data_IF_616043276266
#
_entry.id   IF_616043276266
#
_cell.length_a   1.000
_cell.length_b   1.000
_cell.length_c   1.000
_cell.angle_alpha   90.00
_cell.angle_beta   90.00
_cell.angle_gamma   90.00
#
_symmetry.space_group_name_H-M   'P 1'
#
loop_
_entity.id
_entity.type
_entity.pdbx_description
1 polymer ?
#
# COMPACT_ATOMS: atom_id res chain seq x y z
N UNK A 1 -1.57 15.34 -9.16
CA UNK A 1 -1.01 14.84 -7.65
C UNK A 1 0.25 16.21 -7.39
N UNK A 2 0.69 16.59 -5.96
CA UNK A 2 1.11 17.37 -5.91
C UNK A 2 2.81 16.80 -5.28
N UNK A 3 2.67 15.71 -4.67
CA UNK A 3 4.45 14.74 -4.82
C UNK A 3 5.13 14.77 -6.36
N UNK A 4 6.86 15.75 -5.93
CA UNK A 4 7.22 16.05 -7.16
C UNK A 4 7.85 15.09 -8.05
N UNK A 5 8.33 15.02 -9.32
CA UNK A 5 8.44 13.38 -10.14
C UNK A 5 9.99 13.15 -9.81
N UNK A 6 10.83 14.15 -9.21
CA UNK A 6 12.05 13.65 -8.58
C UNK A 6 11.86 12.77 -7.21
N UNK A 7 10.79 12.92 -6.66
CA UNK A 7 10.59 12.73 -5.20
C UNK A 7 10.01 10.96 -5.17
N UNK A 8 9.08 10.94 -6.66
CA UNK A 8 8.39 9.67 -7.16
C UNK A 8 9.54 8.58 -7.57
N UNK A 9 10.23 9.58 -8.52
CA UNK A 9 11.45 8.60 -9.08
C UNK A 9 12.55 7.99 -8.27
N UNK A 10 12.74 8.47 -6.95
CA UNK A 10 13.55 8.09 -6.49
C UNK A 10 12.95 6.59 -5.46
N UNK A 11 11.72 6.82 -4.91
CA UNK A 11 10.82 5.81 -4.09
C UNK A 11 10.60 4.93 -4.96
N UNK A 12 10.17 4.97 -6.46
CA UNK A 12 9.80 3.57 -7.47
C UNK A 12 10.76 2.87 -7.54
N UNK A 13 11.63 2.23 -7.94
CA UNK A 13 12.55 1.40 -8.01
C UNK A 13 12.34 0.22 -6.70
N UNK A 14 12.37 1.05 -5.54
CA UNK A 14 12.75 0.40 -4.07
C UNK A 14 11.21 -0.04 -3.70
N UNK A 15 10.45 0.99 -4.21
CA UNK A 15 8.88 0.91 -3.37
C UNK A 15 7.67 -0.30 -4.68
N UNK A 16 8.23 -0.64 -5.86
CA UNK A 16 7.45 -1.04 -6.69
C UNK A 16 7.29 -2.60 -6.34
N UNK A 17 8.94 -3.44 -6.16
CA UNK A 17 8.83 -4.55 -5.73
C UNK A 17 8.16 -5.17 -4.64
N UNK A 18 8.12 -4.19 -3.49
CA UNK A 18 8.26 -4.21 -2.43
C UNK A 18 6.40 -4.42 -2.57
N UNK A 19 5.67 -3.71 -3.13
CA UNK A 19 4.25 -3.26 -3.53
C UNK A 19 3.54 -4.57 -4.16
N UNK A 20 4.64 -5.22 -5.23
CA UNK A 20 4.26 -6.88 -5.52
C UNK A 20 4.54 -7.79 -5.09
N UNK A 21 5.22 -7.58 -3.96
CA UNK A 21 5.23 -9.15 -2.78
C UNK A 21 4.40 -8.87 -1.46
N UNK A 22 3.88 -7.38 -1.37
CA UNK A 22 2.42 -7.54 -0.84
C UNK A 22 1.26 -8.33 -0.90
N UNK A 23 1.51 -7.50 -2.42
CA UNK A 23 0.33 -7.88 -3.13
C UNK A 23 -0.05 -9.28 -3.53
N UNK A 24 1.25 -10.06 -4.22
CA UNK A 24 1.37 -11.64 -4.04
C UNK A 24 1.25 -12.17 -2.43
N UNK A 25 2.16 -11.85 -1.63
CA UNK A 25 1.67 -12.97 -0.15
C UNK A 25 0.62 -12.60 0.23
N UNK A 26 -0.34 -11.37 -0.10
CA UNK A 26 -2.01 -11.45 0.73
C UNK A 26 -2.80 -12.20 -0.17
N UNK A 27 -2.31 -11.84 -1.36
CA UNK A 27 -3.57 -13.39 -2.79
C UNK A 27 -2.97 -14.47 -1.91
N UNK A 28 -1.87 -15.03 -2.16
CA UNK A 28 -1.81 -16.39 -1.91
C UNK A 28 -1.88 -17.00 -0.61
N UNK A 29 -1.34 -15.98 0.76
CA UNK A 29 -1.62 -16.55 2.29
C UNK A 29 -2.60 -15.77 3.38
N UNK A 30 -2.97 -15.02 2.61
CA UNK A 30 -4.14 -13.50 3.34
C UNK A 30 -3.12 -13.38 4.71
N UNK A 31 -2.04 -12.63 3.99
CA UNK A 31 -1.21 -12.30 5.37
C UNK A 31 -0.01 -11.11 4.52
N UNK A 32 0.43 -10.07 5.29
CA UNK A 32 0.78 -9.27 5.07
C UNK A 32 2.72 -9.39 5.60
N UNK A 33 3.52 -9.79 4.93
CA UNK A 33 4.88 -9.79 5.85
C UNK A 33 5.06 -8.48 6.59
N UNK A 34 5.63 -9.01 7.85
CA UNK A 34 6.04 -7.73 8.51
C UNK A 34 7.26 -7.01 8.12
N UNK A 35 8.25 -8.40 7.73
CA UNK A 35 9.19 -8.49 6.92
C UNK A 35 9.35 -6.80 5.69
N UNK A 36 7.95 -7.18 4.78
CA UNK A 36 7.40 -6.33 3.53
C UNK A 36 6.91 -4.85 4.04
N UNK A 37 6.59 -4.69 5.11
CA UNK A 37 6.44 -3.25 6.33
C UNK A 37 7.15 -2.92 6.66
N UNK A 38 8.27 -4.05 7.24
CA UNK A 38 9.43 -2.94 7.54
C UNK A 38 10.10 -2.34 6.86
N UNK A 39 10.77 -3.53 5.17
CA UNK A 39 11.23 -3.07 4.66
C UNK A 39 10.83 -1.63 3.56
N UNK A 40 8.85 -1.23 3.61
CA UNK A 40 8.49 -0.29 3.55
C UNK A 40 8.87 1.01 4.12
N UNK A 41 9.20 1.05 5.52
CA UNK A 41 9.64 1.81 6.47
C UNK A 41 10.91 2.18 6.21
N UNK A 42 12.04 0.92 6.04
CA UNK A 42 13.17 1.65 5.85
C UNK A 42 13.70 1.88 4.31
N UNK A 43 13.17 1.78 3.13
CA UNK A 43 13.01 2.85 2.03
C UNK A 43 12.34 3.94 2.43
N UNK A 44 11.65 4.48 3.68
CA UNK A 44 11.04 5.86 3.30
C UNK A 44 12.72 6.17 4.08
N UNK A 45 12.94 5.35 5.12
CA UNK A 45 13.82 5.74 6.17
C UNK A 45 15.38 6.51 5.50
N UNK A 46 15.72 5.90 4.37
CA UNK A 46 17.25 5.91 3.77
C UNK A 46 16.61 6.96 2.69
N UNK A 47 15.32 6.43 2.20
CA UNK A 47 15.33 6.85 0.46
C UNK A 47 15.09 8.44 0.77
N UNK A 48 13.79 8.30 1.89
CA UNK A 48 13.47 9.82 2.00
C UNK A 48 14.18 11.02 2.20
N UNK A 49 15.66 10.75 2.75
CA UNK A 49 16.16 11.34 3.22
C UNK A 49 17.06 12.64 1.98
N UNK A 50 16.91 11.60 1.02
CA UNK A 50 17.44 11.84 -0.07
C UNK A 50 16.22 13.12 -1.67
N UNK A 51 15.05 11.92 -0.84
CA UNK A 51 13.84 12.39 -1.95
C UNK A 51 12.98 13.45 -1.25
N UNK A 52 13.34 13.96 -0.27
CA UNK A 52 12.63 14.72 0.41
C UNK A 52 12.95 16.12 1.22
N UNK A 53 12.74 17.70 1.10
CA UNK A 53 13.29 18.55 2.12
C UNK A 53 12.68 17.96 3.37
N UNK A 54 14.13 18.50 3.93
CA UNK A 54 14.10 17.64 5.48
C UNK A 54 13.12 18.00 6.25
N UNK A 55 12.50 19.06 6.61
CA UNK A 55 11.59 19.74 6.95
C UNK A 55 10.27 18.84 6.71
N UNK A 56 9.88 18.16 5.16
CA UNK A 56 9.01 17.50 4.81
C UNK A 56 8.69 16.18 5.27
N UNK A 57 10.17 15.92 5.56
CA UNK A 57 11.01 14.25 5.78
C UNK A 57 10.25 14.30 7.16
N UNK A 58 10.41 14.94 7.83
CA UNK A 58 10.40 14.91 9.62
C UNK A 58 8.81 14.52 9.63
N UNK A 59 8.01 15.96 8.86
CA UNK A 59 6.49 15.70 9.15
C UNK A 59 6.00 14.40 8.84
N UNK A 60 6.10 13.98 8.04
CA UNK A 60 5.57 12.51 6.86
C UNK A 60 5.89 11.49 7.80
N UNK A 61 6.71 11.50 8.93
CA UNK A 61 6.34 10.53 10.32
C UNK A 61 5.10 10.91 11.07
N UNK A 62 4.54 11.81 11.19
CA UNK A 62 3.37 11.66 12.00
C UNK A 62 2.50 11.46 11.39
N UNK A 63 2.35 11.71 9.84
CA UNK A 63 1.34 10.41 8.98
C UNK A 63 1.44 9.12 9.21
N UNK A 64 2.66 8.46 9.23
CA UNK A 64 3.09 7.14 10.27
C UNK A 64 2.29 7.06 11.56
N UNK A 65 2.64 8.07 11.92
CA UNK A 65 1.76 7.82 13.45
C UNK A 65 0.23 7.89 14.08
N UNK A 66 0.02 8.90 13.25
CA UNK A 66 -1.75 9.20 13.42
C UNK A 66 -2.39 8.17 12.16
N UNK A 67 -1.78 7.18 11.19
CA UNK A 67 -2.49 6.35 10.54
C UNK A 67 -2.19 4.96 11.36
N UNK A 68 -1.26 4.67 12.20
CA UNK A 68 -0.78 3.66 12.82
C UNK A 68 -1.63 3.61 14.20
N UNK A 69 -2.06 5.03 14.71
CA UNK A 69 -2.86 4.37 16.14
C UNK A 69 -4.48 4.75 15.70
N UNK A 70 -4.73 5.21 14.68
CA UNK A 70 -6.03 5.10 13.92
C UNK A 70 -6.03 2.95 13.68
N UNK A 71 -5.37 2.76 12.66
CA UNK A 71 -5.62 1.77 12.59
C UNK A 71 -5.24 0.48 13.26
N UNK A 72 -4.48 0.90 14.95
CA UNK A 72 -4.15 -0.35 15.79
C UNK A 72 -5.39 -0.19 16.47
N UNK A 73 -6.53 1.52 16.78
CA UNK A 73 -8.09 0.78 17.53
C UNK A 73 -8.84 0.08 16.30
N UNK A 74 -8.61 0.46 15.21
CA UNK A 74 -9.68 0.02 14.27
C UNK A 74 -9.37 -1.64 14.00
N UNK A 75 -7.91 -1.98 14.03
CA UNK A 75 -7.82 -3.58 14.53
C UNK A 75 -8.58 -4.19 15.65
N UNK A 76 -8.16 -3.31 16.81
CA UNK A 76 -8.43 -4.09 18.07
C UNK A 76 -9.58 -4.44 18.37
N UNK A 77 -10.64 -3.26 17.67
CA UNK A 77 -12.16 -3.83 17.73
C UNK A 77 -12.90 -4.44 16.62
N UNK A 78 -11.86 -5.35 16.04
CA UNK A 78 -11.86 -6.45 15.12
C UNK A 78 -12.14 -5.48 13.73
N UNK A 79 -12.22 -4.35 13.41
CA UNK A 79 -13.15 -3.98 11.81
C UNK A 79 -11.93 -3.80 10.51
N UNK A 80 -10.68 -3.56 11.15
CA UNK A 80 -9.67 -4.23 9.91
C UNK A 80 -8.30 -4.94 10.27
N UNK A 81 -7.82 -5.71 9.56
CA UNK A 81 -6.71 -6.55 9.83
C UNK A 81 -5.34 -5.97 10.28
N UNK A 82 -5.12 -6.20 11.08
CA UNK A 82 -3.96 -6.19 11.93
C UNK A 82 -2.59 -5.94 11.11
N UNK A 83 -2.69 -7.09 9.91
CA UNK A 83 -1.64 -6.56 8.82
C UNK A 83 -1.74 -5.28 7.71
N UNK A 84 -3.23 -5.48 7.50
CA UNK A 84 -3.55 -4.07 6.31
C UNK A 84 -3.37 -2.60 6.99
N UNK A 85 -3.43 -2.77 8.62
CA UNK A 85 -3.34 -1.57 9.45
C UNK A 85 -1.75 -1.02 9.64
N UNK A 86 -1.00 -1.58 9.59
CA UNK A 86 0.54 -2.18 9.91
C UNK A 86 0.69 -1.29 8.12
N UNK A 87 0.54 -2.00 7.38
CA UNK A 87 0.90 -1.74 6.04
C UNK A 87 0.82 -0.25 5.87
N UNK A 88 -1.23 -0.11 5.21
CA UNK A 88 -1.10 1.28 5.87
C UNK A 88 -0.42 2.64 5.99
N UNK A 89 -0.38 2.00 7.62
CA UNK A 89 0.73 3.14 8.63
C UNK A 89 1.96 3.62 7.38
N UNK A 90 2.92 1.83 6.98
CA UNK A 90 3.82 2.40 6.58
C UNK A 90 3.72 2.78 5.01
N UNK A 91 2.65 2.82 4.03
CA UNK A 91 3.00 4.15 3.23
C UNK A 91 2.27 4.85 3.49
N UNK A 92 1.41 5.49 4.34
CA UNK A 92 1.23 6.56 5.13
C UNK A 92 2.36 7.66 4.93
N UNK A 93 3.81 7.50 5.12
CA UNK A 93 4.82 8.75 4.86
C UNK A 93 4.84 9.05 3.21
N UNK A 94 4.67 8.12 2.70
CA UNK A 94 4.86 8.14 1.14
C UNK A 94 3.95 9.68 0.21
N UNK A 95 2.79 9.84 0.67
CA UNK A 95 1.32 10.45 0.66
C UNK A 95 1.96 11.92 1.13
N UNK A 96 1.61 12.61 -0.27
CA UNK A 96 2.38 13.89 0.28
C UNK A 96 0.72 14.88 1.16
N UNK A 97 1.07 15.39 2.15
CA UNK A 97 -0.26 15.99 2.79
C UNK A 97 -1.19 16.88 1.81
N UNK A 98 -1.17 17.78 1.16
CA UNK A 98 -1.58 17.95 0.23
C UNK A 98 -2.49 17.42 -0.66
N UNK A 99 -1.96 15.52 -1.05
CA UNK A 99 -2.54 14.71 -2.09
C UNK A 99 -3.46 13.38 -1.09
N UNK A 100 -3.94 13.75 -0.05
CA UNK A 100 -4.47 13.27 1.08
C UNK A 100 -5.83 12.95 0.23
N UNK A 101 -6.93 14.23 -0.05
CA UNK A 101 -7.87 13.96 -0.57
C UNK A 101 -7.99 12.93 -2.07
N UNK A 102 -6.98 13.80 -3.29
CA UNK A 102 -6.68 12.52 -4.12
C UNK A 102 -6.32 11.43 -3.95
N UNK A 103 -5.49 11.17 -2.80
CA UNK A 103 -5.14 9.69 -2.56
C UNK A 103 -6.35 8.51 -2.19
N UNK A 104 -7.08 9.63 -1.47
CA UNK A 104 -8.46 8.44 -0.60
C UNK A 104 -9.25 8.40 -2.20
N UNK A 105 -9.09 9.24 -3.31
CA UNK A 105 -10.15 8.99 -4.11
C UNK A 105 -9.45 7.58 -5.36
N UNK A 106 -8.15 7.57 -5.01
CA UNK A 106 -7.56 6.73 -5.88
C UNK A 106 -7.89 5.51 -4.85
N UNK A 107 -7.34 5.28 -3.98
CA UNK A 107 -7.48 4.01 -2.55
C UNK A 107 -9.45 3.70 -3.37
N UNK A 108 -9.78 4.29 -3.10
CA UNK A 108 -11.22 3.74 -3.29
C UNK A 108 -11.05 3.42 -4.85
N UNK A 109 -10.57 3.92 -5.54
CA UNK A 109 -11.02 3.18 -6.95
C UNK A 109 -10.22 1.69 -6.96
N UNK A 110 -9.19 1.58 -6.58
CA UNK A 110 -7.97 0.20 -6.53
C UNK A 110 -8.62 -0.73 -5.56
N UNK A 111 -9.19 -0.41 -4.51
CA UNK A 111 -10.00 -1.19 -4.09
C UNK A 111 -11.27 -2.08 -4.79
N UNK A 112 -12.44 -1.08 -5.15
CA UNK A 112 -13.01 -1.04 -6.19
C UNK A 112 -12.73 -1.88 -7.68
N UNK A 113 -11.34 -1.61 -8.35
CA UNK A 113 -10.76 -2.62 -8.82
C UNK A 113 -10.16 -3.80 -8.68
N UNK A 114 -9.50 -3.76 -7.41
CA UNK A 114 -9.09 -5.14 -7.09
C UNK A 114 -9.63 -5.84 -6.56
N UNK A 115 -11.11 -5.82 -6.14
CA UNK A 115 -12.31 -6.54 -5.86
C UNK A 115 -12.65 -7.08 -6.85
N UNK A 116 -12.96 -6.35 -7.86
CA UNK A 116 -13.64 -6.57 -9.42
C UNK A 116 -12.80 -7.79 -9.90
N UNK A 117 -11.32 -7.74 -10.07
CA UNK A 117 -10.39 -8.09 -10.88
C UNK A 117 -10.76 -9.48 -9.75
N UNK A 118 -10.35 -9.49 -8.52
CA UNK A 118 -9.76 -10.47 -7.75
C UNK A 118 -11.51 -11.71 -7.49
N UNK A 119 -12.68 -11.01 -7.90
CA UNK A 119 -13.93 -11.94 -8.22
C UNK A 119 -13.64 -12.49 -9.55
N UNK A 120 -13.52 -12.06 -10.44
CA UNK A 120 -13.60 -12.12 -12.03
C UNK A 120 -12.08 -13.06 -12.22
N UNK A 121 -10.90 -13.39 -11.73
CA UNK A 121 -9.84 -14.07 -11.35
C UNK A 121 -10.55 -15.08 -10.49
N UNK A 122 -10.94 -15.72 -9.64
CA UNK A 122 -11.48 -16.59 -8.73
C UNK A 122 -12.51 -17.27 -9.22
N UNK A 123 -13.48 -16.69 -10.41
CA UNK A 123 -14.01 -17.69 -11.06
C UNK A 123 -13.43 -18.30 -12.52
N UNK A 124 -12.52 -17.56 -12.89
CA UNK A 124 -11.67 -17.64 -13.83
C UNK A 124 -10.97 -19.33 -14.20
N UNK A 125 -10.00 -19.72 -15.48
CA UNK A 125 -9.48 -21.17 -15.19
C UNK A 125 -8.05 -20.52 -14.80
N UNK A 126 -7.58 -18.69 -14.38
CA UNK A 126 -6.72 -18.76 -13.45
C UNK A 126 -6.41 -19.27 -12.04
N UNK A 127 -7.47 -19.39 -11.42
CA UNK A 127 -7.59 -20.31 -10.13
C UNK A 127 -6.64 -21.65 -10.26
N UNK A 128 -7.00 -22.55 -10.89
CA UNK A 128 -6.19 -23.60 -11.85
C UNK A 128 -4.70 -23.82 -11.67
N UNK A 129 -4.13 -22.61 -11.60
CA UNK A 129 -2.41 -22.20 -11.77
C UNK A 129 -2.16 -21.85 -10.62
N UNK A 130 -2.90 -21.69 -9.40
CA UNK A 130 -2.66 -20.58 -7.88
C UNK A 130 -3.64 -21.20 -6.93
N UNK A 131 -4.03 -22.85 -7.40
CA UNK A 131 -4.97 -23.63 -6.48
C UNK A 131 -4.55 -23.60 -4.75
N UNK A 132 -3.27 -23.01 -4.32
CA UNK A 132 -3.10 -23.30 -3.52
C UNK A 132 -3.27 -21.78 -2.06
N UNK A 133 -3.89 -21.34 -3.13
CA UNK A 133 -4.15 -19.65 -2.54
C UNK A 133 -5.28 -19.49 -1.68
N UNK A 134 -4.96 -18.66 -0.35
CA UNK A 134 -6.01 -18.61 0.97
C UNK A 134 -6.88 -17.98 -0.38
N UNK A 135 -6.67 -16.69 -1.08
CA UNK A 135 -7.76 -15.49 -0.78
C UNK A 135 -9.10 -16.52 -1.65
N UNK A 136 -8.88 -17.49 -2.66
CA UNK A 136 -9.67 -18.21 -3.42
C UNK A 136 -10.82 -18.90 -2.45
N UNK A 137 -10.54 -18.84 -1.31
CA UNK A 137 -11.38 -20.39 0.11
C UNK A 137 -11.92 -19.37 0.53
N UNK A 138 -11.34 -18.44 1.67
CA UNK A 138 -11.61 -17.08 2.24
C UNK A 138 -12.97 -16.47 1.79
N UNK A 139 -13.44 -15.88 2.83
CA UNK A 139 -14.58 -14.80 2.73
C UNK A 139 -14.38 -13.30 2.83
N UNK A 140 -13.17 -13.17 3.39
CA UNK A 140 -12.29 -12.26 3.37
C UNK A 140 -11.69 -11.46 2.37
N UNK A 141 -12.15 -10.12 1.63
CA UNK A 141 -10.87 -9.70 0.75
C UNK A 141 -9.71 -9.31 1.19
N UNK A 142 -8.21 -10.09 0.08
CA UNK A 142 -7.00 -9.68 0.68
C UNK A 142 -7.01 -7.93 0.03
N UNK A 143 -6.93 -7.10 1.39
CA UNK A 143 -6.78 -5.54 1.27
C UNK A 143 -5.36 -5.71 0.52
N UNK A 144 -4.40 -5.98 0.75
CA UNK A 144 -3.16 -5.89 -0.04
C UNK A 144 -2.83 -5.49 -0.79
N UNK A 145 -3.82 -6.77 -2.09
CA UNK A 145 -3.93 -6.41 -3.01
C UNK A 145 -5.07 -5.12 -3.63
N UNK A 146 -5.29 -3.93 -2.75
CA UNK A 146 -5.77 -2.94 -3.35
C UNK A 146 -4.95 -1.89 -2.85
N UNK A 147 -4.06 -1.72 -1.21
CA UNK A 147 -3.15 -0.78 -0.73
C UNK A 147 -2.14 -0.95 -1.32
N UNK A 148 -1.86 -1.91 -1.68
CA UNK A 148 0.01 -1.94 -2.34
C UNK A 148 -0.43 -1.53 -4.40
N UNK A 149 -0.69 -1.40 -4.81
CA UNK A 149 -1.42 -0.94 -6.17
C UNK A 149 -1.57 0.91 -6.07
N UNK A 150 -2.91 1.15 -4.59
CA UNK A 150 -2.69 2.83 -4.70
C UNK A 150 -1.55 3.21 -4.09
N UNK A 151 -0.77 2.60 -3.58
CA UNK A 151 0.77 3.66 -3.28
C UNK A 151 1.17 3.65 -4.79
N UNK A 152 1.45 2.06 -5.05
CA UNK A 152 2.71 2.37 -6.82
C UNK A 152 1.97 3.25 -7.86
N UNK A 153 0.32 3.15 -8.05
CA UNK A 153 0.41 4.24 -8.57
C UNK A 153 -0.13 6.04 -8.40
N UNK A 154 -0.02 6.08 -7.01
CA UNK A 154 0.61 6.84 -6.72
C UNK A 154 1.86 7.85 -7.09
N UNK A 155 2.44 7.12 -6.90
CA UNK A 155 4.11 7.37 -7.43
C UNK A 155 4.02 7.10 -8.59
N UNK A 156 3.23 6.16 -9.37
CA UNK A 156 3.48 6.20 -10.50
C UNK A 156 3.14 7.90 -11.35
N UNK A 157 2.05 7.80 -11.06
CA UNK A 157 0.97 9.35 -11.31
C UNK A 157 1.91 10.14 -11.00
N UNK A 158 2.82 10.76 -9.89
CA UNK A 158 3.52 11.34 -9.45
C UNK A 158 4.80 11.70 -10.98
N UNK A 159 5.22 10.42 -11.03
CA UNK A 159 6.38 9.96 -12.14
C UNK A 159 6.20 11.03 -13.49
N UNK A 160 4.95 10.48 -13.73
CA UNK A 160 4.46 10.83 -15.01
C UNK A 160 4.03 12.36 -15.02
N UNK A 161 3.24 12.95 -14.20
CA UNK A 161 2.80 14.20 -14.03
C UNK A 161 3.02 15.29 -12.84
N UNK A 162 3.83 14.96 -11.79
CA UNK A 162 5.06 15.63 -11.09
C UNK A 162 5.60 16.47 -11.67
#
# INVERSE_FOLDING_TARGET
>A
MSIDWTTAAWFLPFVAPITVWVAWSDMASMKIPNKAVLALLAVFVVVGLVALPFGEYLWRYAHFGVVLAIGFVLSAIGGVGAGDAKYAAAMAPFIARPDFMPFMFLLAATVIAAFILHRLARASAIRQRFETWESWTRREFPMGFALAPALLFYLLIGFFTG
#
